data_IF_336071614221
#
_entry.id   IF_336071614221
#
_cell.length_a   1.000
_cell.length_b   1.000
_cell.length_c   1.000
_cell.angle_alpha   90.00
_cell.angle_beta   90.00
_cell.angle_gamma   90.00
#
_symmetry.space_group_name_H-M   'P 1'
#
loop_
_entity.id
_entity.type
_entity.pdbx_description
1 polymer ?
#
# COMPACT_ATOMS: atom_id res chain seq x y z
N UNK A 1 1.69 -20.92 -9.34
CA UNK A 1 0.73 -19.43 -9.58
C UNK A 1 -0.38 -19.88 -9.91
N UNK A 2 -1.22 -18.92 -8.46
CA UNK A 2 -2.74 -18.83 -8.76
C UNK A 2 -3.46 -18.37 -9.89
N UNK A 3 -4.69 -18.46 -10.15
CA UNK A 3 -5.54 -17.91 -11.61
C UNK A 3 -5.39 -16.48 -11.50
N UNK A 4 -5.48 -16.04 -10.54
CA UNK A 4 -5.67 -14.19 -10.29
C UNK A 4 -4.38 -13.51 -10.77
N UNK A 5 -3.44 -14.16 -10.47
CA UNK A 5 -2.14 -13.51 -11.00
C UNK A 5 -1.92 -12.47 -12.52
N UNK A 6 -2.47 -13.29 -13.31
CA UNK A 6 -2.31 -12.16 -14.67
C UNK A 6 -4.00 -11.96 -14.84
N UNK A 7 -4.71 -11.98 -13.97
CA UNK A 7 -6.14 -11.59 -14.29
C UNK A 7 -6.69 -9.99 -14.22
N UNK A 8 -7.51 -9.50 -14.68
CA UNK A 8 -7.89 -8.16 -14.11
C UNK A 8 -9.19 -7.82 -13.48
N UNK A 9 -9.44 -7.18 -12.17
CA UNK A 9 -10.33 -7.47 -11.49
C UNK A 9 -11.32 -5.95 -12.00
N UNK A 10 -12.20 -5.94 -11.67
CA UNK A 10 -13.72 -4.75 -11.56
C UNK A 10 -12.60 -3.68 -11.43
N UNK A 11 -12.36 -3.20 -10.33
CA UNK A 11 -12.14 -2.40 -9.67
C UNK A 11 -10.40 -1.74 -9.42
N UNK A 12 -10.02 -2.33 -9.51
CA UNK A 12 -8.27 -2.20 -9.29
C UNK A 12 -7.63 -2.22 -10.79
N UNK A 13 -6.39 -1.50 -10.63
CA UNK A 13 -5.31 -1.71 -11.91
C UNK A 13 -5.08 -3.54 -12.70
N UNK A 14 -5.07 -4.31 -11.14
CA UNK A 14 -4.82 -6.02 -11.43
C UNK A 14 -5.95 -6.88 -10.88
N UNK A 15 -6.02 -7.63 -10.13
CA UNK A 15 -6.68 -8.51 -9.51
C UNK A 15 -6.74 -8.45 -7.92
N UNK A 16 -6.10 -7.14 -7.64
CA UNK A 16 -6.16 -6.76 -6.23
C UNK A 16 -7.70 -6.84 -5.49
N UNK A 17 -8.66 -6.22 -6.07
CA UNK A 17 -10.16 -6.75 -5.51
C UNK A 17 -10.73 -8.04 -5.63
N UNK A 18 -10.18 -9.05 -6.52
CA UNK A 18 -10.44 -9.88 -6.48
C UNK A 18 -9.81 -10.62 -5.03
N UNK A 19 -8.70 -10.41 -4.81
CA UNK A 19 -7.82 -11.04 -3.86
C UNK A 19 -8.56 -10.47 -2.24
N UNK A 20 -9.09 -8.69 -2.47
CA UNK A 20 -8.83 -8.92 -0.92
C UNK A 20 -10.36 -9.10 -0.95
N UNK A 21 -11.25 -9.51 -2.10
CA UNK A 21 -12.69 -10.18 -1.84
C UNK A 21 -12.31 -11.45 -0.82
N UNK A 22 -11.98 -12.08 -1.94
CA UNK A 22 -11.62 -13.66 -0.94
C UNK A 22 -10.93 -13.66 0.18
N UNK A 23 -10.05 -12.96 0.49
CA UNK A 23 -9.66 -13.31 1.30
C UNK A 23 -10.13 -12.81 2.83
N UNK A 24 -10.92 -11.68 2.73
CA UNK A 24 -12.12 -10.89 3.65
C UNK A 24 -13.57 -12.03 3.54
N UNK A 25 -13.33 -12.60 2.63
CA UNK A 25 -14.77 -13.80 2.83
C UNK A 25 -13.83 -15.24 3.47
N UNK A 26 -12.76 -15.51 3.94
CA UNK A 26 -12.04 -16.52 4.15
C UNK A 26 -11.76 -16.10 5.64
N UNK A 27 -10.99 -15.09 6.43
CA UNK A 27 -10.40 -14.37 7.41
C UNK A 27 -11.42 -13.70 8.10
N UNK A 28 -12.46 -13.26 7.68
CA UNK A 28 -13.65 -11.92 8.39
C UNK A 28 -13.10 -10.61 8.51
N UNK A 29 -13.51 -9.83 8.44
CA UNK A 29 -13.43 -8.42 8.62
C UNK A 29 -13.62 -7.46 10.49
N UNK A 30 -12.34 -6.85 11.16
CA UNK A 30 -12.87 -6.13 12.33
C UNK A 30 -13.24 -5.24 12.12
N UNK A 31 -12.50 -3.96 11.79
CA UNK A 31 -13.14 -2.58 11.96
C UNK A 31 -13.50 -1.95 10.52
N UNK A 32 -13.65 -3.13 9.54
CA UNK A 32 -13.21 -2.60 7.90
C UNK A 32 -13.04 -1.28 7.92
N UNK A 33 -11.75 -1.15 8.53
CA UNK A 33 -10.78 0.14 8.39
C UNK A 33 -9.84 0.13 7.14
N UNK A 34 -9.96 0.50 6.11
CA UNK A 34 -8.49 0.36 4.92
C UNK A 34 -7.98 1.59 4.82
N UNK A 35 -6.48 2.10 4.46
CA UNK A 35 -5.99 2.55 4.29
C UNK A 35 -5.48 2.95 2.61
N UNK A 36 -5.06 3.52 2.10
CA UNK A 36 -5.07 3.52 0.49
C UNK A 36 -3.76 4.48 0.08
N UNK A 37 -2.56 4.15 -0.58
CA UNK A 37 -1.61 5.43 -0.85
C UNK A 37 -1.53 5.37 -2.41
N UNK A 38 -1.55 6.68 -2.77
CA UNK A 38 -1.72 6.67 -4.53
C UNK A 38 -2.86 6.61 -5.00
N UNK A 39 -3.49 7.26 -4.54
CA UNK A 39 -4.86 7.30 -4.48
C UNK A 39 -5.38 7.83 -6.29
N UNK A 40 -4.54 9.08 -6.17
CA UNK A 40 -4.43 9.38 -8.02
C UNK A 40 -6.00 9.69 -8.65
N UNK A 41 -6.99 10.06 -7.68
CA UNK A 41 -7.93 10.65 -8.33
C UNK A 41 -9.04 11.21 -7.89
N UNK A 42 -9.73 12.42 -7.90
CA UNK A 42 -10.58 12.90 -6.98
C UNK A 42 -11.93 12.58 -6.36
N UNK A 43 -11.83 11.33 -7.18
CA UNK A 43 -12.42 10.88 -5.82
C UNK A 43 -13.32 9.42 -6.43
N UNK A 44 -14.02 8.91 -5.75
CA UNK A 44 -14.35 7.08 -6.34
C UNK A 44 -15.65 7.18 -7.34
N UNK A 45 -15.34 6.83 -8.50
CA UNK A 45 -16.65 7.06 -9.82
C UNK A 45 -17.23 5.70 -9.43
N UNK A 46 -18.02 5.96 -10.43
CA UNK A 46 -18.82 4.62 -10.15
C UNK A 46 -18.39 3.49 -11.23
N UNK A 47 -17.48 3.84 -11.59
CA UNK A 47 -16.45 2.44 -12.54
C UNK A 47 -15.13 2.37 -11.67
N UNK A 48 -14.43 2.21 -12.31
CA UNK A 48 -12.96 1.52 -11.94
C UNK A 48 -12.07 2.72 -11.99
N UNK A 49 -11.45 2.98 -10.68
CA UNK A 49 -10.79 4.06 -10.34
C UNK A 49 -9.08 3.56 -10.34
N UNK A 50 -9.21 2.20 -10.72
CA UNK A 50 -7.66 1.62 -10.28
C UNK A 50 -6.95 1.39 -9.04
N UNK A 51 -7.54 1.87 -7.49
CA UNK A 51 -7.66 2.21 -6.67
C UNK A 51 -7.42 1.00 -6.24
N UNK A 52 -6.94 -0.07 -5.16
CA UNK A 52 -6.96 -1.16 -4.59
C UNK A 52 -8.13 -1.46 -3.58
N UNK A 53 -8.11 0.06 -2.64
CA UNK A 53 -9.53 0.25 -1.63
C UNK A 53 -11.19 0.20 -2.51
N UNK A 54 -11.33 0.34 -3.73
CA UNK A 54 -12.44 0.79 -4.33
C UNK A 54 -13.66 -0.20 -3.81
N UNK A 55 -13.31 -1.69 -4.05
CA UNK A 55 -14.37 -2.90 -3.71
C UNK A 55 -14.59 -2.74 -2.26
N UNK A 56 -13.53 -2.65 -1.45
CA UNK A 56 -13.74 -2.65 -0.20
C UNK A 56 -14.54 -1.24 0.05
N UNK A 57 -14.65 -0.20 -0.21
CA UNK A 57 -15.32 1.04 -0.16
C UNK A 57 -16.93 1.46 -0.86
N UNK A 58 -17.23 0.24 -1.99
CA UNK A 58 -18.34 -0.33 -2.21
C UNK A 58 -19.21 -1.39 -1.27
N UNK A 59 -18.38 -1.67 -0.54
CA UNK A 59 -19.08 -3.43 0.60
C UNK A 59 -18.98 -2.13 1.92
N UNK A 60 -19.03 -1.12 2.15
CA UNK A 60 -19.21 -0.07 2.86
C UNK A 60 -17.80 0.25 3.96
N UNK A 61 -17.10 -0.36 3.12
CA UNK A 61 -15.79 0.42 4.69
C UNK A 61 -15.46 1.40 4.73
N UNK A 62 -14.39 2.29 5.25
CA UNK A 62 -14.05 3.35 5.41
C UNK A 62 -12.94 3.42 5.79
N UNK A 63 -12.01 4.40 5.22
CA UNK A 63 -10.61 4.44 5.57
C UNK A 63 -10.27 5.91 4.96
N UNK A 64 -8.74 5.85 5.12
CA UNK A 64 -7.82 6.74 5.03
C UNK A 64 -6.80 6.88 3.71
N UNK A 65 -8.08 7.51 2.55
CA UNK A 65 -7.15 7.61 1.18
C UNK A 65 -5.95 8.88 1.29
N UNK A 66 -4.38 8.75 0.97
CA UNK A 66 -3.63 9.39 0.68
C UNK A 66 -2.88 9.45 -0.55
N UNK A 67 -2.97 11.05 -1.31
CA UNK A 67 -2.44 11.42 -2.26
C UNK A 67 -1.69 12.73 -2.17
N UNK A 68 -0.60 12.98 -3.20
CA UNK A 68 0.20 14.34 -3.21
C UNK A 68 -0.40 15.20 -4.48
N UNK A 69 -1.43 14.81 -4.82
CA UNK A 69 -2.29 15.76 -6.05
C UNK A 69 -3.61 15.93 -5.35
N UNK A 70 -4.23 15.34 -5.10
CA UNK A 70 -5.97 15.16 -4.70
C UNK A 70 -6.29 15.05 -3.47
N UNK A 71 -7.37 15.99 -2.72
CA UNK A 71 -7.95 16.33 -1.65
C UNK A 71 -9.67 15.93 -1.90
N UNK A 72 -10.55 15.63 -1.31
CA UNK A 72 -12.06 15.49 -0.95
C UNK A 72 -12.30 15.06 0.31
N UNK A 73 -12.81 15.53 1.36
CA UNK A 73 -13.16 15.38 2.61
C UNK A 73 -13.98 14.18 2.59
N UNK A 74 -15.44 14.35 1.85
CA UNK A 74 -16.35 13.44 2.08
C UNK A 74 -16.01 12.46 1.83
N UNK A 75 -14.80 11.66 1.18
CA UNK A 75 -14.70 10.42 1.06
C UNK A 75 -13.19 10.29 1.89
N UNK A 76 -12.66 11.23 2.50
CA UNK A 76 -11.30 11.17 3.75
C UNK A 76 -10.29 10.84 3.14
N UNK A 77 -9.98 11.97 1.64
CA UNK A 77 -9.25 11.67 0.86
C UNK A 77 -8.51 12.96 1.55
N UNK A 78 -7.47 12.91 1.54
CA UNK A 78 -6.06 13.61 2.23
C UNK A 78 -4.79 13.98 1.67
N UNK A 79 -4.41 15.25 0.83
CA UNK A 79 -3.48 15.70 0.11
C UNK A 79 -2.22 15.80 1.08
N UNK A 80 -0.93 15.02 0.89
CA UNK A 80 0.38 14.57 2.02
C UNK A 80 1.36 13.97 0.60
N UNK A 81 2.58 14.52 1.31
CA UNK A 81 3.42 13.70 0.81
C UNK A 81 4.20 12.79 2.11
N UNK A 82 4.14 11.55 1.29
CA UNK A 82 4.17 10.13 2.28
C UNK A 82 5.75 10.09 2.27
N UNK A 83 6.34 10.34 2.96
CA UNK A 83 7.75 9.69 3.51
C UNK A 83 7.98 8.17 4.85
N UNK A 84 8.99 8.29 5.12
CA UNK A 84 9.09 7.18 6.43
C UNK A 84 9.15 8.00 7.61
N UNK A 85 9.30 9.55 7.54
CA UNK A 85 9.51 10.03 9.22
C UNK A 85 8.43 10.66 9.05
N UNK A 86 7.39 10.51 8.53
CA UNK A 86 5.80 11.42 8.79
C UNK A 86 4.64 10.76 8.74
N UNK A 87 5.26 9.59 7.99
CA UNK A 87 3.68 8.48 7.74
C UNK A 87 2.84 8.00 9.01
N UNK A 88 4.19 8.03 10.01
CA UNK A 88 3.40 7.43 11.68
C UNK A 88 2.63 8.55 12.08
N UNK A 89 2.86 9.80 11.80
CA UNK A 89 2.54 10.70 12.35
C UNK A 89 1.05 11.29 11.84
N UNK A 90 1.05 11.20 10.40
CA UNK A 90 0.03 11.55 9.36
C UNK A 90 -1.52 10.27 9.84
N UNK A 91 -0.81 9.02 9.91
CA UNK A 91 -1.58 7.95 10.46
C UNK A 91 -2.66 8.79 12.35
N UNK A 92 -1.88 8.85 13.22
CA UNK A 92 -1.76 9.08 14.25
C UNK A 92 -3.01 10.27 14.06
N UNK A 93 -2.49 11.17 13.40
CA UNK A 93 -3.90 12.44 13.04
C UNK A 93 -5.36 12.25 12.91
N UNK A 94 -5.09 11.32 11.82
CA UNK A 94 -5.86 10.63 10.98
C UNK A 94 -7.03 9.78 11.98
N UNK A 95 -6.67 9.53 13.04
CA UNK A 95 -7.28 8.34 13.92
C UNK A 95 -6.92 6.74 13.56
N UNK A 96 -6.03 6.50 12.50
CA UNK A 96 -5.63 4.84 11.76
C UNK A 96 -5.84 4.19 12.98
N UNK A 97 -6.81 3.16 12.99
CA UNK A 97 -6.60 1.93 13.78
C UNK A 97 -5.13 1.33 13.65
N UNK A 98 -4.73 1.37 15.44
CA UNK A 98 -3.40 0.22 15.42
C UNK A 98 -3.35 -1.12 14.79
N UNK A 99 -4.72 -1.70 14.47
CA UNK A 99 -4.58 -2.64 13.50
C UNK A 99 -5.92 -3.00 12.52
N UNK A 100 -5.64 -1.86 11.31
CA UNK A 100 -6.78 -1.56 10.25
C UNK A 100 -6.81 -2.88 9.59
N UNK A 101 -8.30 -3.34 9.10
CA UNK A 101 -8.19 -4.46 8.43
C UNK A 101 -7.08 -4.67 6.80
N UNK A 102 -7.35 -3.07 6.44
CA UNK A 102 -6.53 -3.50 5.06
C UNK A 102 -5.36 -1.92 4.92
N UNK A 103 -3.85 -2.24 4.40
CA UNK A 103 -3.43 -1.04 4.02
C UNK A 103 -2.98 -1.59 2.51
N UNK A 104 -3.26 -0.63 1.37
CA UNK A 104 -2.20 -0.57 0.50
C UNK A 104 -1.30 0.15 0.02
N UNK A 105 0.01 0.03 0.23
CA UNK A 105 1.38 0.32 0.09
C UNK A 105 1.48 0.51 -0.86
N UNK A 106 0.93 1.38 -1.88
CA UNK A 106 1.54 0.99 -3.25
C UNK A 106 1.63 3.08 -3.85
N UNK A 107 2.97 3.18 -4.31
CA UNK A 107 3.41 4.69 -4.61
C UNK A 107 4.54 5.03 -5.85
N UNK A 108 4.69 3.73 -6.33
CA UNK A 108 5.72 3.73 -7.02
C UNK A 108 7.02 4.24 -6.98
N UNK A 109 7.71 4.15 -5.70
CA UNK A 109 8.47 5.14 -5.28
C UNK A 109 9.72 4.02 -4.44
N UNK A 110 9.34 4.94 -2.61
CA UNK A 110 9.73 4.54 -1.65
C UNK A 110 9.02 3.56 -0.64
N UNK A 111 8.39 2.85 -1.08
CA UNK A 111 7.21 2.36 -0.42
C UNK A 111 7.94 1.44 0.81
N UNK A 112 9.05 0.61 0.04
CA UNK A 112 9.38 -0.14 1.53
C UNK A 112 9.73 0.66 2.46
N UNK A 113 9.83 1.67 3.10
CA UNK A 113 10.60 2.30 3.67
C UNK A 113 9.45 2.82 4.32
N UNK A 114 8.61 3.20 3.66
CA UNK A 114 7.39 3.60 4.27
C UNK A 114 6.32 2.52 4.73
N UNK A 115 6.48 1.45 4.42
CA UNK A 115 5.67 0.24 5.26
C UNK A 115 6.36 -0.20 6.50
N UNK A 116 7.62 0.30 6.12
CA UNK A 116 8.75 0.14 7.70
C UNK A 116 8.41 1.30 8.36
N UNK A 117 8.09 1.99 8.15
CA UNK A 117 7.75 2.88 9.71
C UNK A 117 6.79 2.75 10.32
N UNK A 118 5.85 2.32 9.28
CA UNK A 118 4.11 2.04 9.97
C UNK A 118 4.41 0.65 10.42
N UNK A 119 5.32 -0.41 10.18
CA UNK A 119 4.91 -1.69 10.91
C UNK A 119 5.88 -1.32 12.54
N UNK A 120 7.23 -0.43 12.06
CA UNK A 120 8.05 0.06 13.46
C UNK A 120 6.85 0.82 14.56
N UNK A 121 5.98 1.56 13.68
CA UNK A 121 5.09 2.74 14.61
C UNK A 121 4.11 1.67 15.33
N UNK A 122 4.31 0.51 15.39
CA UNK A 122 3.23 -0.26 15.60
C UNK A 122 2.11 -0.52 15.55
N UNK A 123 1.78 -0.21 14.04
CA UNK A 123 0.50 -0.54 13.44
C UNK A 123 0.76 -1.55 12.70
N UNK A 124 -0.48 -2.83 13.15
CA UNK A 124 -0.19 -4.37 12.97
C UNK A 124 -1.69 -4.34 11.63
N UNK A 125 -1.48 -3.85 10.29
CA UNK A 125 -2.98 -4.13 9.31
C UNK A 125 -3.04 -5.91 9.63
N UNK A 126 -4.03 -6.87 9.03
CA UNK A 126 -4.40 -7.74 8.80
C UNK A 126 -4.15 -8.08 7.25
N UNK A 127 -4.18 -7.36 6.81
CA UNK A 127 -3.56 -7.20 5.06
C UNK A 127 -3.08 -6.04 4.89
N UNK A 128 -1.85 -6.30 4.33
CA UNK A 128 -1.80 -5.19 3.18
C UNK A 128 -0.88 -5.51 2.25
N UNK A 129 -0.91 -4.73 0.55
CA UNK A 129 -0.42 -4.65 0.01
C UNK A 129 1.05 -3.61 -0.48
N UNK A 130 1.92 -4.07 -1.14
CA UNK A 130 3.23 -3.59 -1.78
C UNK A 130 3.44 -3.39 -3.24
N UNK A 131 3.63 -2.64 -3.91
CA UNK A 131 3.97 -2.70 -4.93
C UNK A 131 5.42 -2.95 -5.37
N UNK A 132 5.60 -4.19 -6.36
CA UNK A 132 7.69 -4.62 -6.22
C UNK A 132 7.60 -4.17 -7.83
N UNK A 133 9.17 -4.16 -7.55
CA UNK A 133 9.47 -3.52 -9.51
C UNK A 133 9.65 -5.04 -9.76
N UNK A 134 9.43 -5.56 -10.77
CA UNK A 134 9.23 -6.87 -11.37
C UNK A 134 10.26 -6.80 -12.11
N UNK A 135 10.76 -5.78 -12.24
CA UNK A 135 12.36 -5.71 -13.42
C UNK A 135 13.77 -6.16 -12.22
N UNK A 136 13.47 -6.19 -11.54
CA UNK A 136 14.50 -6.83 -10.05
C UNK A 136 14.32 -8.30 -10.54
N UNK A 137 15.51 -9.32 -10.25
CA UNK A 137 15.64 -10.56 -10.12
C UNK A 137 14.71 -11.09 -8.82
N UNK A 138 13.95 -12.49 -8.16
CA UNK A 138 13.45 -12.60 -7.41
C UNK A 138 14.14 -12.95 -6.51
N UNK A 139 14.98 -13.63 -6.54
CA UNK A 139 16.54 -13.29 -5.75
C UNK A 139 17.18 -11.97 -5.03
N UNK A 140 16.98 -10.86 -5.43
CA UNK A 140 17.23 -9.58 -5.18
C UNK A 140 17.03 -8.77 -3.80
N UNK A 141 17.14 -8.47 -2.98
CA UNK A 141 16.93 -7.91 -2.16
C UNK A 141 17.32 -6.14 -2.23
N UNK A 142 16.92 -5.49 -3.14
CA UNK A 142 16.93 -4.23 -3.52
C UNK A 142 16.01 -3.28 -3.57
N UNK A 143 16.45 -1.83 -2.85
CA UNK A 143 15.28 -0.67 -2.75
C UNK A 143 16.40 0.43 -2.94
N UNK A 144 15.07 1.49 -3.56
CA UNK A 144 15.62 2.78 -3.89
C UNK A 144 16.33 3.50 -2.82
N UNK A 145 16.99 4.76 -2.69
CA UNK A 145 17.30 5.27 -1.02
C UNK A 145 16.02 6.02 -0.83
N UNK A 146 16.42 5.43 0.70
CA UNK A 146 15.04 6.36 1.31
C UNK A 146 15.47 8.06 0.81
N UNK A 147 14.53 8.83 0.66
CA UNK A 147 14.43 10.29 0.17
C UNK A 147 15.14 11.17 1.83
N UNK A 148 14.35 10.75 2.21
CA UNK A 148 14.14 11.04 3.98
C UNK A 148 15.73 11.60 4.32
N UNK A 149 16.61 9.99 4.17
CA UNK A 149 18.09 10.03 5.25
C UNK A 149 18.62 11.58 4.26
N UNK A 150 18.85 11.78 3.31
CA UNK A 150 19.35 12.87 3.17
C UNK A 150 19.01 14.50 3.27
N UNK A 151 17.74 14.71 4.17
CA UNK A 151 17.33 15.64 4.82
C UNK A 151 16.71 15.50 6.37
N UNK A 152 17.68 16.42 6.60
CA UNK A 152 17.33 16.40 8.59
C UNK A 152 16.17 16.97 8.67
N UNK A 153 15.64 17.93 7.53
CA UNK A 153 14.24 18.27 7.51
C UNK A 153 13.23 17.63 6.99
N UNK A 154 11.93 18.26 7.41
CA UNK A 154 10.52 17.23 6.41
C UNK A 154 11.47 17.14 4.98
N UNK A 155 10.91 15.96 4.24
CA UNK A 155 11.13 16.17 2.98
C UNK A 155 10.33 17.14 2.05
N UNK A 156 10.95 18.02 0.96
CA UNK A 156 9.90 19.24 0.26
C UNK A 156 8.68 18.52 -0.24
N UNK A 157 7.75 19.81 0.16
CA UNK A 157 6.50 19.27 -0.20
C UNK A 157 6.19 19.92 -2.07
N UNK A 158 7.29 19.63 -2.74
CA UNK A 158 7.54 19.77 -4.16
C UNK A 158 8.73 18.20 -4.68
N UNK A 159 8.92 17.21 -3.63
CA UNK A 159 9.35 16.11 -4.18
C UNK A 159 8.94 15.36 -5.17
N UNK A 160 9.78 15.28 -6.16
CA UNK A 160 8.95 14.65 -7.41
C UNK A 160 10.19 12.98 -7.44
N UNK A 161 8.98 12.10 -7.52
CA UNK A 161 10.32 10.52 -7.97
C UNK A 161 10.40 10.70 -9.27
N UNK A 162 11.86 10.74 -9.58
CA UNK A 162 12.17 10.53 -10.73
C UNK A 162 12.52 9.06 -11.34
N UNK A 163 11.65 8.61 -12.04
CA UNK A 163 11.26 7.02 -12.83
C UNK A 163 13.18 7.44 -13.62
N UNK A 164 14.09 5.97 -13.34
CA UNK A 164 14.87 6.05 -14.13
C UNK A 164 15.34 4.68 -14.83
N UNK A 165 14.31 4.45 -15.86
CA UNK A 165 14.09 3.59 -16.56
C UNK A 165 13.41 2.22 -15.76
N UNK A 166 14.16 1.13 -15.71
CA UNK A 166 13.35 -0.07 -14.73
C UNK A 166 13.53 0.25 -13.15
N UNK A 167 14.21 1.42 -12.66
CA UNK A 167 14.43 1.48 -11.68
C UNK A 167 13.72 2.14 -10.85
N UNK A 168 12.94 2.03 -9.91
CA UNK A 168 12.07 2.47 -9.23
C UNK A 168 11.44 1.30 -8.66
N UNK A 169 10.92 1.54 -7.00
CA UNK A 169 10.44 1.02 -5.92
C UNK A 169 11.49 -0.34 -5.21
N UNK A 170 10.84 -1.42 -5.04
CA UNK A 170 11.58 -2.56 -4.40
C UNK A 170 11.38 -3.79 -4.73
N UNK A 171 12.81 -4.23 -4.76
CA UNK A 171 12.39 -5.77 -5.26
C UNK A 171 11.44 -6.91 -3.90
N UNK A 172 11.04 -7.82 -4.37
CA UNK A 172 9.95 -8.74 -3.73
C UNK A 172 10.98 -9.23 -3.01
N UNK A 173 12.29 -9.62 -2.95
CA UNK A 173 12.97 -9.85 -2.00
C UNK A 173 13.33 -9.17 -1.00
N UNK A 174 13.40 -7.78 -1.49
CA UNK A 174 13.60 -6.57 0.10
C UNK A 174 12.19 -6.00 0.46
N UNK A 175 10.83 -6.50 0.50
CA UNK A 175 9.68 -6.24 0.36
C UNK A 175 9.77 -7.56 2.11
N UNK A 176 9.70 -9.12 1.29
CA UNK A 176 9.91 -10.20 1.99
C UNK A 176 10.66 -9.73 3.26
N UNK A 177 12.05 -9.62 3.09
CA UNK A 177 12.95 -9.62 4.28
C UNK A 177 12.02 -8.57 5.86
N UNK A 178 11.57 -7.36 5.06
CA UNK A 178 11.04 -6.77 5.99
C UNK A 178 9.79 -7.10 6.66
N UNK A 179 9.02 -7.71 5.83
CA UNK A 179 7.26 -7.76 6.28
C UNK A 179 7.29 -9.23 7.28
N UNK A 180 8.29 -9.88 6.89
CA UNK A 180 8.62 -11.51 7.27
C UNK A 180 9.16 -11.00 8.67
N UNK A 181 10.09 -9.97 8.97
CA UNK A 181 10.32 -9.40 10.48
C UNK A 181 9.49 -9.00 11.37
N UNK A 182 8.71 -8.80 10.52
CA UNK A 182 7.45 -8.38 11.52
C UNK A 182 6.45 -8.62 11.51
N UNK A 183 6.66 -10.36 11.37
CA UNK A 183 5.20 -11.25 11.37
C UNK A 183 4.35 -11.65 10.32
N UNK A 184 4.72 -11.01 8.93
CA UNK A 184 3.55 -11.51 7.83
C UNK A 184 4.30 -12.68 6.60
N UNK A 185 3.49 -13.08 6.27
CA UNK A 185 3.61 -13.95 5.35
C UNK A 185 2.80 -13.78 3.98
N UNK A 186 3.45 -13.67 2.53
CA UNK A 186 3.13 -13.46 1.48
C UNK A 186 2.41 -14.51 1.48
N UNK A 187 0.75 -13.93 0.99
CA UNK A 187 0.07 -15.06 0.45
C UNK A 187 -0.79 -14.70 -0.93
N UNK A 188 -0.55 -14.34 -1.58
CA UNK A 188 -0.61 -13.37 -2.72
C UNK A 188 0.37 -12.70 -3.79
N UNK A 189 0.20 -12.97 -5.00
CA UNK A 189 1.22 -12.20 -5.90
C UNK A 189 0.40 -11.68 -7.22
N UNK A 190 -0.20 -10.55 -7.48
CA UNK A 190 -0.65 -9.98 -8.83
C UNK A 190 0.66 -9.69 -9.63
N UNK A 191 0.47 -10.01 -11.01
CA UNK A 191 1.48 -10.17 -11.67
C UNK A 191 2.02 -8.73 -12.46
N UNK A 192 3.15 -8.33 -11.97
CA UNK A 192 4.01 -7.01 -12.33
C UNK A 192 3.62 -5.70 -11.43
N UNK A 193 2.66 -6.04 -10.43
CA UNK A 193 2.03 -5.00 -9.80
C UNK A 193 2.48 -5.24 -7.69
N UNK A 194 1.68 -5.84 -7.42
CA UNK A 194 1.83 -5.87 -6.06
C UNK A 194 1.44 -7.64 -5.40
N UNK A 195 2.56 -7.05 -4.12
CA UNK A 195 2.35 -8.96 -2.73
C UNK A 195 1.10 -8.07 -2.37
N UNK A 196 1.11 -9.57 -1.89
CA UNK A 196 -0.13 -9.58 -0.64
C UNK A 196 0.75 -10.15 0.65
N UNK A 197 0.26 -9.58 1.73
CA UNK A 197 0.76 -10.00 2.88
C UNK A 197 -0.06 -10.45 4.02
N UNK A 198 -0.43 -11.15 4.63
CA UNK A 198 -1.09 -11.69 5.77
C UNK A 198 -0.65 -11.55 7.25
N UNK A 199 -1.15 -11.11 8.25
CA UNK A 199 -0.23 -11.23 9.51
C UNK A 199 -0.32 -12.70 9.91
N UNK A 200 0.65 -13.24 10.54
CA UNK A 200 1.02 -14.72 10.85
C UNK A 200 0.02 -14.73 11.69
N UNK A 201 -1.02 -14.49 12.61
CA UNK A 201 -1.87 -14.70 13.84
C UNK A 201 -3.13 -14.72 13.54
N UNK A 202 -3.54 -14.93 11.73
CA UNK A 202 -4.82 -15.45 11.11
C UNK A 202 -4.65 -16.71 10.52
#
# INVERSE_FOLDING_TARGET
>A
MHLWTNQTGTYSQGSQDLYLQKIFQVISHTNKYFVEFGFNEPGYSKNRTGANSQILYKKGWHGLLLDNHYENNMINLKKHYLFANNIASIFAENNVPKQPDFISCDMDSHDLWIMRSILQAGYRPRIFTTEFNSNYHITDALTLLDPTVNCSDAVPNNFTFVFQQCAWGASAGALRIVAESHGYTMIGRIGGLDLIWMRNDL
#
